data_IF_597889939267
#
_entry.id   IF_597889939267
#
_cell.length_a   1.000
_cell.length_b   1.000
_cell.length_c   1.000
_cell.angle_alpha   90.00
_cell.angle_beta   90.00
_cell.angle_gamma   90.00
#
_symmetry.space_group_name_H-M   'P 1'
#
loop_
_entity.id
_entity.type
_entity.pdbx_description
1 polymer ?
#
# COMPACT_ATOMS: atom_id res chain seq x y z
N UNK A 1 -3.61 -23.54 -2.09
CA UNK A 1 -2.68 -22.51 -1.82
C UNK A 1 -1.50 -22.64 -1.00
N UNK A 2 -0.20 -21.97 -1.18
CA UNK A 2 0.64 -22.94 0.02
C UNK A 2 0.80 -21.89 1.56
N UNK A 3 0.41 -22.46 2.72
CA UNK A 3 0.23 -21.92 3.69
C UNK A 3 1.57 -21.32 4.50
N UNK A 4 1.96 -20.28 5.18
CA UNK A 4 3.01 -19.23 5.77
C UNK A 4 2.76 -19.69 7.21
N UNK A 5 3.37 -20.43 7.70
CA UNK A 5 3.71 -20.59 9.39
C UNK A 5 4.24 -19.02 9.89
N UNK A 6 3.45 -18.52 10.56
CA UNK A 6 3.77 -17.01 11.24
C UNK A 6 3.17 -16.90 13.11
N UNK A 7 3.52 -16.33 13.81
CA UNK A 7 3.24 -16.45 15.17
C UNK A 7 1.54 -15.49 15.04
N UNK A 8 1.09 -15.14 16.18
CA UNK A 8 0.01 -13.94 16.37
C UNK A 8 0.71 -12.97 16.18
N UNK A 9 1.31 -12.87 17.11
CA UNK A 9 2.20 -11.62 16.66
C UNK A 9 2.67 -10.64 15.69
N UNK A 10 2.62 -12.20 15.08
CA UNK A 10 3.54 -11.83 12.89
C UNK A 10 2.09 -11.34 12.65
N UNK A 11 1.46 -12.26 12.49
CA UNK A 11 -0.18 -12.02 11.85
C UNK A 11 -1.11 -10.65 12.37
N UNK A 12 -0.51 -10.09 13.39
CA UNK A 12 -1.26 -8.73 13.96
C UNK A 12 -0.20 -7.54 13.43
N UNK A 13 1.08 -7.96 13.58
CA UNK A 13 2.12 -6.64 13.10
C UNK A 13 1.05 -6.66 11.42
N UNK A 14 1.53 -7.68 11.04
CA UNK A 14 0.69 -7.53 8.96
C UNK A 14 -0.50 -7.23 8.81
N UNK A 15 -1.52 -7.34 9.87
CA UNK A 15 -2.70 -7.00 9.84
C UNK A 15 -3.22 -5.34 10.08
N UNK A 16 -1.72 -4.85 10.80
CA UNK A 16 -1.77 -3.51 11.04
C UNK A 16 -1.15 -2.93 10.36
N UNK A 17 0.27 -3.34 9.45
CA UNK A 17 0.57 -2.77 8.43
C UNK A 17 -0.66 -2.18 6.94
N UNK A 18 -1.06 -3.52 6.89
CA UNK A 18 -2.53 -3.64 6.09
C UNK A 18 -3.05 -2.05 6.03
N UNK A 19 -4.06 -2.52 7.85
CA UNK A 19 -4.50 -1.35 7.80
C UNK A 19 -4.15 0.13 7.44
N UNK A 20 -2.30 0.38 7.85
CA UNK A 20 -1.89 1.78 7.34
C UNK A 20 -2.29 1.91 6.15
N UNK A 21 -1.66 0.84 5.45
CA UNK A 21 -1.64 1.33 3.87
C UNK A 21 -2.94 1.59 2.95
N UNK A 22 -4.06 1.22 3.34
CA UNK A 22 -5.38 1.41 2.90
C UNK A 22 -5.75 2.18 3.36
N UNK A 23 -5.84 2.42 5.11
CA UNK A 23 -6.66 3.97 5.60
C UNK A 23 -5.80 5.61 5.74
N UNK A 24 -4.52 5.28 5.91
CA UNK A 24 -3.34 6.14 5.52
C UNK A 24 -2.78 6.57 4.68
N UNK A 25 -2.04 5.66 3.99
CA UNK A 25 -1.17 5.46 2.62
C UNK A 25 -1.86 5.78 1.64
N UNK A 26 -3.02 5.58 1.40
CA UNK A 26 -4.05 5.24 0.25
C UNK A 26 -4.40 6.89 0.07
N UNK A 27 -5.02 7.21 1.40
CA UNK A 27 -5.96 8.21 0.79
C UNK A 27 -4.82 9.54 0.75
N UNK A 28 -4.20 9.18 1.38
CA UNK A 28 -2.55 10.55 1.30
C UNK A 28 -1.95 10.39 0.23
N UNK A 29 -1.36 9.45 -0.62
CA UNK A 29 -1.11 9.52 -1.99
C UNK A 29 -2.47 10.10 -2.61
N UNK A 30 -3.69 9.28 -2.66
CA UNK A 30 -4.39 10.09 -3.06
C UNK A 30 -4.64 11.86 -3.38
N UNK A 31 -4.52 12.17 -1.85
CA UNK A 31 -4.44 13.27 -2.01
C UNK A 31 -3.40 14.39 -2.75
N UNK A 32 -1.93 13.46 -2.57
CA UNK A 32 -1.16 13.82 -3.55
C UNK A 32 -0.65 14.30 -4.77
N UNK A 33 -1.88 12.90 -5.47
CA UNK A 33 -2.31 13.15 -6.82
C UNK A 33 -2.78 14.35 -7.14
N UNK A 34 -3.85 14.31 -6.82
CA UNK A 34 -4.91 15.82 -6.81
C UNK A 34 -4.36 16.48 -6.77
N UNK A 35 -3.41 16.88 -5.88
CA UNK A 35 -2.23 17.97 -5.59
C UNK A 35 -1.15 18.88 -6.76
N UNK A 36 -1.06 17.56 -7.01
CA UNK A 36 0.44 17.39 -8.05
C UNK A 36 -0.67 18.10 -9.36
N UNK A 37 -2.12 17.68 -9.35
CA UNK A 37 -2.62 18.18 -10.80
C UNK A 37 -2.93 18.98 -11.25
N UNK A 38 -3.13 20.03 -10.23
CA UNK A 38 -2.70 21.37 -9.92
C UNK A 38 -2.61 22.16 -10.53
N UNK A 39 -0.50 21.70 -10.79
CA UNK A 39 0.44 22.59 -11.11
C UNK A 39 0.61 22.73 -12.05
N UNK A 40 -0.64 22.43 -12.84
CA UNK A 40 -0.63 21.96 -14.90
C UNK A 40 -0.17 21.00 -15.37
N UNK A 41 0.94 21.07 -16.26
CA UNK A 41 1.01 19.98 -17.39
C UNK A 41 1.89 18.24 -16.82
N UNK A 42 0.82 17.37 -16.64
CA UNK A 42 1.30 16.58 -15.89
C UNK A 42 2.35 15.60 -17.30
N UNK A 43 2.67 15.85 -17.90
CA UNK A 43 3.77 14.77 -18.78
C UNK A 43 5.16 15.33 -18.27
N UNK A 44 5.27 16.71 -17.88
CA UNK A 44 6.49 16.93 -16.92
C UNK A 44 6.34 17.42 -15.55
N UNK A 45 5.76 16.95 -15.08
CA UNK A 45 5.09 17.04 -13.57
C UNK A 45 5.64 15.79 -12.55
N UNK A 46 7.02 16.29 -12.04
CA UNK A 46 7.92 15.28 -11.28
C UNK A 46 7.17 14.76 -10.27
N UNK A 47 6.12 15.96 -9.51
CA UNK A 47 5.55 15.43 -8.38
C UNK A 47 4.24 14.57 -8.58
N UNK A 48 3.63 14.73 -9.91
CA UNK A 48 2.99 14.12 -10.39
C UNK A 48 3.28 12.39 -10.89
N UNK A 49 4.25 12.19 -11.19
CA UNK A 49 4.84 10.67 -11.36
C UNK A 49 5.36 10.71 -10.24
N UNK A 50 6.06 10.84 -9.27
CA UNK A 50 6.32 10.69 -8.04
C UNK A 50 5.23 10.21 -7.34
N UNK A 51 4.11 10.79 -7.53
CA UNK A 51 2.66 10.17 -6.59
C UNK A 51 1.99 8.77 -6.82
N UNK A 52 2.27 8.99 -8.52
CA UNK A 52 1.88 8.01 -8.91
C UNK A 52 2.56 6.36 -8.59
N UNK A 53 4.20 6.86 -8.82
CA UNK A 53 4.63 5.59 -8.20
C UNK A 53 4.56 5.43 -6.93
N UNK A 54 4.33 6.05 -5.85
CA UNK A 54 3.91 5.85 -4.92
C UNK A 54 2.77 5.09 -4.53
N UNK A 55 1.80 4.94 -5.42
CA UNK A 55 0.51 5.12 -5.44
C UNK A 55 0.95 3.29 -5.90
N UNK A 56 1.51 3.31 -6.54
CA UNK A 56 1.21 1.79 -7.63
C UNK A 56 2.63 0.96 -6.42
N UNK A 57 3.85 1.25 -5.79
CA UNK A 57 4.13 0.56 -4.86
C UNK A 57 3.14 0.41 -3.75
N UNK A 58 2.43 1.06 -2.61
CA UNK A 58 1.41 0.92 -2.09
C UNK A 58 0.65 0.06 -2.18
N UNK A 59 0.38 -0.04 -3.75
CA UNK A 59 -1.28 -0.82 -3.77
C UNK A 59 -0.61 -2.12 -3.87
N UNK A 60 0.99 -2.34 -4.60
CA UNK A 60 1.75 -3.85 -4.64
C UNK A 60 1.66 -4.10 -2.96
N UNK A 61 1.94 -3.32 -2.27
CA UNK A 61 2.29 -3.45 -0.94
C UNK A 61 1.38 -4.20 -0.17
N UNK A 62 0.09 -3.67 -0.76
CA UNK A 62 -1.33 -3.96 0.20
C UNK A 62 -1.70 -5.22 -0.53
N UNK A 63 -1.60 -6.01 -2.01
CA UNK A 63 -1.64 -6.86 -2.64
C UNK A 63 -0.66 -8.21 -1.77
N UNK A 64 0.44 -7.78 -1.55
CA UNK A 64 1.39 -8.51 -1.02
C UNK A 64 0.70 -8.83 0.73
N UNK A 65 0.61 -7.93 1.36
CA UNK A 65 -0.07 -8.18 2.62
C UNK A 65 -1.38 -8.94 2.73
N UNK A 66 -1.98 -8.68 1.79
CA UNK A 66 -3.42 -9.44 1.60
C UNK A 66 -3.34 -11.01 1.41
N UNK A 67 -2.18 -11.09 0.63
CA UNK A 67 -1.77 -12.73 0.00
C UNK A 67 -1.16 -13.33 1.29
N UNK A 68 -0.02 -12.47 2.01
CA UNK A 68 0.39 -13.16 3.07
C UNK A 68 -0.73 -13.69 4.03
N UNK A 69 -1.87 -12.56 4.41
CA UNK A 69 -2.53 -12.56 5.76
C UNK A 69 -3.64 -14.03 5.27
N UNK A 70 -4.19 -14.09 3.53
CA UNK A 70 -4.75 -15.14 3.12
C UNK A 70 -3.93 -16.60 3.64
N UNK A 71 -2.97 -16.86 3.57
CA UNK A 71 -1.95 -17.93 3.43
C UNK A 71 -1.93 -18.26 5.27
N UNK A 72 -1.86 -16.93 5.92
CA UNK A 72 -1.47 -17.57 7.22
C UNK A 72 -1.85 -18.36 7.98
N UNK A 73 -1.04 -19.21 8.82
CA UNK A 73 -1.39 -20.41 9.10
C UNK A 73 -0.44 -20.44 10.59
N UNK A 74 -1.22 -19.61 11.63
CA UNK A 74 -1.03 -19.16 12.66
C UNK A 74 -0.12 -20.54 14.17
N UNK A 75 1.07 -20.21 14.75
CA UNK A 75 1.52 -21.74 15.58
C UNK A 75 0.86 -21.45 16.42
#
# INVERSE_FOLDING_TARGET
MEKLPMTAAGYAALESELKHCQQVERPRIIQQITDARTHGDLSENAEYHAAKEAQSLNEGRIAELEDKLARADII
#
